data_IF_417513696825
#
_entry.id   IF_417513696825
#
_cell.length_a   1.000
_cell.length_b   1.000
_cell.length_c   1.000
_cell.angle_alpha   90.00
_cell.angle_beta   90.00
_cell.angle_gamma   90.00
#
_symmetry.space_group_name_H-M   'P 1'
#
loop_
_entity.id
_entity.type
_entity.pdbx_description
1 polymer ?
#
# COMPACT_ATOMS: atom_id res chain seq x y z
N UNK A 1 28.86 -6.66 12.33
CA UNK A 1 28.01 -5.69 13.31
C UNK A 1 27.30 -4.79 11.76
N UNK A 2 26.38 -5.27 11.40
CA UNK A 2 25.42 -4.55 10.24
C UNK A 2 24.94 -2.93 10.62
N UNK A 3 25.64 -1.83 10.51
CA UNK A 3 25.45 -0.40 10.51
C UNK A 3 23.61 -0.22 10.02
N UNK A 4 23.28 0.37 11.03
CA UNK A 4 21.81 0.98 10.80
C UNK A 4 21.62 2.51 10.46
N UNK A 5 20.53 2.01 9.34
CA UNK A 5 20.20 3.39 8.24
C UNK A 5 20.17 4.56 9.42
N UNK A 6 21.01 5.46 8.94
CA UNK A 6 20.25 6.89 9.44
C UNK A 6 19.17 7.37 9.58
N UNK A 7 18.26 7.70 10.69
CA UNK A 7 17.10 8.28 10.65
C UNK A 7 17.08 9.45 9.71
N UNK A 8 15.65 9.58 9.08
CA UNK A 8 15.44 10.71 8.05
C UNK A 8 15.27 11.95 8.94
N UNK A 9 15.79 13.01 8.65
CA UNK A 9 15.88 14.60 8.79
C UNK A 9 14.48 14.91 9.14
N UNK A 10 13.39 14.24 8.96
CA UNK A 10 12.20 14.97 9.08
C UNK A 10 11.58 14.48 10.40
N UNK A 11 12.13 12.96 10.50
CA UNK A 11 12.00 12.26 11.54
C UNK A 11 12.48 12.70 12.92
N UNK A 12 13.50 13.11 12.89
CA UNK A 12 14.40 13.60 13.94
C UNK A 12 13.53 14.97 14.34
N UNK A 13 13.07 15.94 13.71
CA UNK A 13 12.71 17.36 13.76
C UNK A 13 11.00 16.63 14.28
N UNK A 14 10.51 15.92 14.37
CA UNK A 14 9.27 16.01 14.23
C UNK A 14 9.31 14.68 15.46
N UNK A 15 10.13 14.17 16.06
CA UNK A 15 10.45 13.07 16.96
C UNK A 15 9.33 13.12 17.97
N UNK A 16 9.41 14.35 18.89
CA UNK A 16 8.67 14.67 19.71
C UNK A 16 7.13 13.81 19.55
N UNK A 17 6.20 14.77 18.60
CA UNK A 17 5.05 14.49 18.21
C UNK A 17 4.85 13.29 17.84
N UNK A 18 5.84 12.76 16.99
CA UNK A 18 5.38 10.93 16.71
C UNK A 18 5.70 9.71 17.72
N UNK A 19 6.51 10.45 18.69
CA UNK A 19 6.74 9.51 19.99
C UNK A 19 5.01 8.89 21.04
N UNK A 20 4.58 10.24 20.73
CA UNK A 20 3.20 10.43 21.04
C UNK A 20 1.79 9.72 20.66
N UNK A 21 2.40 9.13 19.22
CA UNK A 21 1.87 7.96 18.42
C UNK A 21 1.22 6.74 18.99
N UNK A 22 0.00 6.99 19.17
CA UNK A 22 -0.16 4.78 19.53
C UNK A 22 0.74 4.63 18.49
N UNK A 23 0.84 3.07 19.04
CA UNK A 23 1.83 1.96 18.28
C UNK A 23 0.52 1.83 17.14
N UNK A 24 1.39 1.79 15.82
CA UNK A 24 0.42 1.73 14.95
C UNK A 24 -0.63 0.44 14.78
N UNK A 25 -1.98 0.53 14.97
CA UNK A 25 -2.49 -0.41 15.01
C UNK A 25 -2.43 -1.80 14.39
N UNK A 26 -2.53 -3.18 15.25
CA UNK A 26 -2.42 -4.29 14.04
C UNK A 26 -2.52 -4.44 13.07
N UNK A 27 -1.46 -4.84 11.46
CA UNK A 27 -2.27 -4.97 10.54
C UNK A 27 -3.78 -5.44 10.38
N UNK A 28 -4.50 -4.56 9.81
CA UNK A 28 -6.25 -5.11 9.37
C UNK A 28 -6.13 -6.70 8.84
N UNK A 29 -6.45 -7.56 9.50
CA UNK A 29 -6.73 -8.91 8.99
C UNK A 29 -7.72 -8.99 8.11
N UNK A 30 -8.34 -8.09 7.77
CA UNK A 30 -9.69 -8.17 6.56
C UNK A 30 -9.38 -6.90 5.81
N UNK A 31 -9.74 -7.32 4.29
CA UNK A 31 -9.57 -6.82 2.92
C UNK A 31 -10.48 -5.46 3.28
N UNK A 32 -9.69 -4.25 2.93
CA UNK A 32 -10.28 -2.78 2.67
C UNK A 32 -12.05 -2.76 2.14
N UNK A 33 -12.29 -3.60 1.26
CA UNK A 33 -13.31 -3.46 0.32
C UNK A 33 -14.48 -3.84 0.80
N UNK A 34 -15.33 -3.02 0.94
CA UNK A 34 -16.76 -2.80 1.48
C UNK A 34 -17.09 -4.35 1.27
N UNK A 35 -17.74 -4.93 2.25
CA UNK A 35 -18.41 -6.02 2.16
C UNK A 35 -17.66 -7.36 1.65
N UNK A 36 -16.21 -6.99 1.63
CA UNK A 36 -14.82 -8.31 1.65
C UNK A 36 -14.78 -9.06 3.21
N UNK A 37 -14.86 -9.90 3.68
CA UNK A 37 -14.40 -10.84 4.67
C UNK A 37 -13.27 -11.62 4.10
N UNK A 38 -12.44 -11.58 3.29
CA UNK A 38 -11.22 -12.20 3.13
C UNK A 38 -10.23 -11.44 3.25
N UNK A 39 -9.35 -12.49 3.98
CA UNK A 39 -7.90 -11.93 4.67
C UNK A 39 -7.42 -10.82 3.82
N UNK A 40 -6.69 -9.80 4.41
CA UNK A 40 -5.56 -9.24 3.97
C UNK A 40 -4.09 -9.75 3.07
N UNK A 41 -3.99 -9.71 1.98
CA UNK A 41 -2.44 -10.24 1.56
C UNK A 41 -1.70 -8.54 1.31
N UNK A 42 -2.08 -8.02 0.70
CA UNK A 42 -0.73 -6.64 0.71
C UNK A 42 -1.98 -5.77 0.52
N UNK A 43 -1.15 -4.60 1.32
CA UNK A 43 -1.46 -3.28 0.93
C UNK A 43 -2.74 -2.93 1.22
N UNK A 44 -3.49 -3.99 2.63
CA UNK A 44 -4.90 -3.61 2.95
C UNK A 44 -6.20 -4.22 1.87
N UNK A 45 -5.73 -4.91 0.84
CA UNK A 45 -6.20 -5.99 0.07
C UNK A 45 -6.08 -7.34 0.23
N UNK A 46 -7.28 -8.51 -0.07
CA UNK A 46 -7.13 -9.97 -0.40
C UNK A 46 -6.62 -9.48 -1.57
N UNK A 47 -5.83 -10.81 -2.07
CA UNK A 47 -5.08 -11.17 -3.58
C UNK A 47 -6.28 -11.18 -4.44
N UNK A 48 -7.61 -11.25 -5.12
CA UNK A 48 -8.40 -10.76 -6.01
C UNK A 48 -8.53 -9.29 -6.19
N UNK A 49 -8.72 -8.65 -4.90
CA UNK A 49 -9.06 -6.94 -5.09
C UNK A 49 -7.59 -6.42 -5.55
N UNK A 50 -6.10 -6.88 -5.06
CA UNK A 50 -5.22 -6.33 -5.07
C UNK A 50 -4.71 -6.29 -6.70
N UNK A 51 -4.89 -7.40 -7.54
CA UNK A 51 -4.91 -8.06 -8.94
C UNK A 51 -5.88 -6.99 -9.64
N UNK A 52 -6.91 -6.92 -9.24
CA UNK A 52 -8.26 -5.76 -9.53
C UNK A 52 -7.12 -4.24 -10.07
N UNK A 53 -7.23 -4.07 -8.41
CA UNK A 53 -6.66 -2.73 -8.25
C UNK A 53 -5.27 -2.09 -9.28
N UNK A 54 -4.07 -3.34 -9.73
CA UNK A 54 -3.65 -3.49 -10.42
C UNK A 54 -3.64 -2.86 -11.42
N UNK A 55 -4.32 -4.02 -11.88
CA UNK A 55 -4.43 -3.68 -13.46
C UNK A 55 -5.40 -2.25 -13.64
N UNK A 56 -6.35 -1.62 -12.74
CA UNK A 56 -6.95 -0.43 -13.35
C UNK A 56 -6.17 0.81 -12.83
N UNK A 57 -5.26 0.47 -12.31
CA UNK A 57 -4.34 1.99 -11.87
C UNK A 57 -2.89 2.13 -12.01
N UNK A 58 -2.48 0.45 -12.82
CA UNK A 58 -0.84 0.28 -12.70
C UNK A 58 -1.19 1.21 -14.35
N UNK A 59 -0.26 2.47 -14.22
CA UNK A 59 0.30 3.52 -15.24
C UNK A 59 0.66 2.49 -16.64
N UNK A 60 1.46 1.90 -16.43
CA UNK A 60 2.15 0.83 -17.67
C UNK A 60 0.81 0.16 -18.91
N UNK A 61 -0.60 -0.96 -17.87
CA UNK A 61 -1.07 -1.27 -18.15
C UNK A 61 -1.95 -0.54 -18.68
N UNK A 62 -2.47 1.01 -18.60
CA UNK A 62 -3.16 2.12 -19.40
C UNK A 62 -2.75 2.26 -20.46
N UNK A 63 -1.09 2.47 -20.53
CA UNK A 63 -0.73 2.89 -21.91
C UNK A 63 -1.44 1.64 -22.72
N UNK A 64 -0.88 0.38 -22.87
CA UNK A 64 -1.28 -1.04 -23.76
C UNK A 64 -3.01 -0.56 -24.21
N UNK A 65 -3.48 -0.59 -23.54
CA UNK A 65 -5.14 -0.06 -23.72
C UNK A 65 -5.53 0.96 -24.86
N UNK A 66 -4.91 1.91 -24.68
CA UNK A 66 -5.10 2.97 -25.70
C UNK A 66 -4.29 2.96 -27.18
N UNK A 67 -3.51 1.78 -26.88
CA UNK A 67 -2.76 2.04 -28.48
C UNK A 67 -3.44 1.02 -29.31
N UNK A 68 -4.94 0.73 -29.43
CA UNK A 68 -5.04 -0.76 -30.18
C UNK A 68 -6.46 -0.75 -30.24
N UNK A 69 -7.28 -0.04 -31.13
CA UNK A 69 -8.65 -0.92 -31.92
C UNK A 69 -8.84 -0.24 -33.44
N UNK A 70 -8.21 -0.59 -34.07
CA UNK A 70 -8.30 -0.54 -35.48
C UNK A 70 -8.74 -1.66 -35.85
N UNK A 71 -10.10 -1.95 -36.10
CA UNK A 71 -10.61 -3.54 -36.49
C UNK A 71 -11.96 -2.66 -37.40
#
# INVERSE_FOLDING_TARGET
MTASKPTPDWLTRNYEEISEFPPAAQEAKTCFVACCERDVWLGGLCRPHHRMARKKFDPQVRRETNGGRNR
#
